data_IF_703856147609
#
_entry.id   IF_703856147609
#
_cell.length_a   1.000
_cell.length_b   1.000
_cell.length_c   1.000
_cell.angle_alpha   90.00
_cell.angle_beta   90.00
_cell.angle_gamma   90.00
#
_symmetry.space_group_name_H-M   'P 1'
#
loop_
_entity.id
_entity.type
_entity.pdbx_description
1 polymer ?
#
# COMPACT_ATOMS: atom_id res chain seq x y z
N UNK A 1 6.15 -6.76 -8.49
CA UNK A 1 5.88 -8.55 -8.03
C UNK A 1 6.77 -9.66 -9.01
N UNK A 2 6.88 -10.52 -8.89
CA UNK A 2 7.64 -11.57 -8.91
C UNK A 2 6.72 -12.99 -9.78
N UNK A 3 6.66 -12.47 -11.42
CA UNK A 3 5.99 -13.32 -12.20
C UNK A 3 5.91 -14.45 -12.04
N UNK A 4 7.09 -15.23 -11.54
CA UNK A 4 6.86 -16.56 -11.62
C UNK A 4 7.02 -16.97 -9.92
N UNK A 5 6.35 -16.17 -9.50
CA UNK A 5 5.22 -16.86 -8.01
C UNK A 5 3.79 -16.79 -8.03
N UNK A 6 3.79 -16.74 -9.37
CA UNK A 6 2.42 -15.68 -9.69
C UNK A 6 1.96 -17.07 -10.46
N UNK A 7 0.62 -18.08 -9.56
CA UNK A 7 0.20 -18.70 -11.05
C UNK A 7 -1.65 -18.60 -10.50
N UNK A 8 -1.70 -19.15 -12.21
CA UNK A 8 -3.80 -18.92 -12.26
C UNK A 8 -4.29 -20.14 -11.97
N UNK A 9 -5.08 -20.12 -10.97
CA UNK A 9 -5.93 -21.54 -10.98
C UNK A 9 -7.02 -21.52 -11.62
N UNK A 10 -7.28 -22.43 -12.15
CA UNK A 10 -8.81 -22.61 -12.73
C UNK A 10 -9.25 -23.39 -11.81
N UNK A 11 -10.98 -22.41 -11.76
CA UNK A 11 -12.15 -23.56 -10.97
C UNK A 11 -13.06 -23.78 -11.82
N UNK A 12 -13.04 -24.31 -12.90
CA UNK A 12 -14.12 -24.40 -13.69
C UNK A 12 -14.18 -23.07 -14.83
N UNK A 13 -15.82 -22.41 -14.72
CA UNK A 13 -15.22 -21.25 -15.44
C UNK A 13 -14.59 -19.81 -14.75
N UNK A 14 -14.07 -20.05 -13.47
CA UNK A 14 -13.62 -19.31 -12.87
C UNK A 14 -11.97 -18.72 -13.11
N UNK A 15 -10.93 -18.00 -12.60
CA UNK A 15 -9.95 -18.05 -12.63
C UNK A 15 -9.70 -17.08 -11.84
N UNK A 16 -8.88 -17.87 -10.41
CA UNK A 16 -7.62 -17.09 -9.76
C UNK A 16 -6.57 -16.74 -9.40
N UNK A 17 -6.36 -15.74 -9.87
CA UNK A 17 -4.64 -15.31 -9.80
C UNK A 17 -4.35 -15.60 -8.22
N UNK A 18 -3.11 -16.51 -8.12
CA UNK A 18 -2.87 -17.18 -6.51
C UNK A 18 -1.36 -16.17 -6.57
N UNK A 19 -0.53 -15.08 -6.03
CA UNK A 19 0.44 -14.74 -5.78
C UNK A 19 1.04 -15.49 -4.50
N UNK A 20 1.95 -16.38 -4.67
CA UNK A 20 3.31 -17.17 -3.35
C UNK A 20 3.64 -15.70 -3.00
N UNK A 21 4.13 -14.98 -3.79
CA UNK A 21 5.10 -14.02 -3.02
C UNK A 21 4.43 -12.57 -2.15
N UNK A 22 3.16 -12.87 -2.16
CA UNK A 22 2.25 -11.83 -1.39
C UNK A 22 2.27 -11.66 0.52
N UNK A 23 2.32 -13.05 0.96
CA UNK A 23 2.98 -12.56 2.17
C UNK A 23 4.89 -12.74 2.49
N UNK A 24 5.40 -12.78 1.80
CA UNK A 24 6.72 -12.31 1.79
C UNK A 24 6.62 -10.83 1.77
N UNK A 25 5.99 -10.21 0.55
CA UNK A 25 6.05 -8.76 0.49
C UNK A 25 5.58 -8.26 1.67
N UNK A 26 4.43 -8.37 2.37
CA UNK A 26 3.71 -7.99 3.05
C UNK A 26 4.57 -7.74 4.42
N UNK A 27 5.50 -8.85 4.88
CA UNK A 27 6.16 -9.29 5.80
C UNK A 27 7.68 -8.43 5.82
N UNK A 28 8.03 -8.60 4.39
CA UNK A 28 8.89 -7.24 4.31
C UNK A 28 8.36 -5.64 4.75
N UNK A 29 7.33 -5.40 3.83
CA UNK A 29 6.53 -4.03 4.35
C UNK A 29 6.13 -3.62 6.07
N UNK A 30 5.62 -4.52 6.20
CA UNK A 30 5.42 -4.79 7.96
C UNK A 30 6.93 -4.57 9.15
N UNK A 31 8.18 -4.94 8.71
CA UNK A 31 9.73 -5.18 8.60
C UNK A 31 9.92 -3.40 8.49
N UNK A 32 9.20 -2.77 7.01
CA UNK A 32 9.31 -1.09 6.86
C UNK A 32 8.89 -0.58 8.01
N UNK A 33 7.74 -0.29 8.68
CA UNK A 33 6.55 0.18 9.31
C UNK A 33 7.70 -0.08 11.32
N UNK A 34 8.27 -1.16 11.18
CA UNK A 34 8.64 -1.19 12.28
C UNK A 34 10.21 -0.16 12.38
N UNK A 35 10.60 -0.29 11.34
CA UNK A 35 11.87 0.88 11.12
C UNK A 35 11.68 1.95 11.76
N UNK A 36 10.48 2.12 11.44
CA UNK A 36 9.81 3.76 11.97
C UNK A 36 10.02 3.97 13.53
N UNK A 37 9.62 3.02 14.07
CA UNK A 37 10.26 3.18 15.55
C UNK A 37 11.60 3.66 16.20
N UNK A 38 11.57 4.03 17.28
CA UNK A 38 12.71 4.23 17.74
C UNK A 38 13.85 2.97 18.10
N UNK A 39 14.44 2.58 18.25
CA UNK A 39 15.58 3.38 17.65
C UNK A 39 16.09 3.50 16.73
N UNK A 40 15.74 2.69 15.46
CA UNK A 40 16.02 2.74 14.49
C UNK A 40 15.66 3.66 13.52
N UNK A 41 14.81 4.93 13.87
CA UNK A 41 14.31 5.40 13.26
C UNK A 41 15.64 6.80 13.13
N UNK A 42 16.27 6.60 13.80
CA UNK A 42 17.51 7.67 14.09
C UNK A 42 18.65 7.28 12.53
N UNK A 43 18.80 6.10 12.08
CA UNK A 43 19.39 5.54 11.68
C UNK A 43 19.00 5.10 9.84
N UNK A 44 17.74 5.97 10.03
CA UNK A 44 17.10 5.17 8.87
C UNK A 44 17.22 6.89 7.63
N UNK A 45 17.62 6.49 6.61
CA UNK A 45 17.43 7.08 5.33
C UNK A 45 16.09 7.30 5.03
N UNK A 46 15.30 8.76 5.44
CA UNK A 46 13.99 8.63 5.70
C UNK A 46 13.60 8.70 4.09
N UNK A 47 14.25 9.64 3.09
CA UNK A 47 14.29 10.14 1.53
C UNK A 47 14.53 8.71 1.19
N UNK A 48 15.42 8.01 0.70
CA UNK A 48 15.24 6.47 0.21
C UNK A 48 14.39 5.70 0.63
N UNK A 49 13.85 5.51 2.04
CA UNK A 49 13.00 5.01 2.55
C UNK A 49 11.04 5.04 1.92
N UNK A 50 11.14 6.26 2.00
CA UNK A 50 9.80 6.78 0.94
C UNK A 50 9.95 6.11 -0.25
N UNK A 51 11.15 6.73 -0.98
CA UNK A 51 10.90 6.05 -2.04
C UNK A 51 10.71 4.66 -2.28
N UNK A 52 10.92 3.76 -1.39
CA UNK A 52 10.19 2.27 -1.27
C UNK A 52 8.79 2.22 -1.14
N UNK A 53 9.02 2.86 -0.12
CA UNK A 53 7.31 2.98 1.19
C UNK A 53 6.82 3.26 -0.39
N UNK A 54 6.87 4.09 -1.37
CA UNK A 54 6.23 4.45 -3.10
C UNK A 54 5.66 3.04 -3.54
N UNK A 55 6.27 2.34 -4.08
CA UNK A 55 6.29 1.48 -4.80
C UNK A 55 4.88 0.21 -3.97
N UNK A 56 5.21 0.35 -3.03
CA UNK A 56 3.93 -0.40 -2.30
C UNK A 56 2.44 0.64 -2.61
N UNK A 57 2.40 1.43 -3.00
CA UNK A 57 0.98 2.22 -3.24
C UNK A 57 0.36 1.85 -4.51
N UNK A 58 2.01 1.22 -5.51
CA UNK A 58 1.46 0.83 -6.45
C UNK A 58 1.57 -0.55 -6.60
N UNK A 59 1.13 -1.54 -5.62
CA UNK A 59 1.54 -3.20 -5.72
C UNK A 59 -0.11 -3.41 -6.04
N UNK A 60 -0.56 -4.89 -6.37
CA UNK A 60 -1.43 -5.30 -7.05
C UNK A 60 -2.29 -5.59 -5.61
N UNK A 61 -1.88 -5.90 -4.64
CA UNK A 61 -2.82 -5.96 -3.53
C UNK A 61 -3.13 -5.00 -2.71
N UNK A 62 -4.51 -4.54 -2.55
CA UNK A 62 -5.29 -3.82 -1.61
C UNK A 62 -4.79 -3.69 -0.60
N UNK A 63 -4.56 -4.93 0.29
CA UNK A 63 -3.87 -4.94 1.54
C UNK A 63 -2.44 -4.43 2.25
N UNK A 64 -1.80 -4.62 0.80
CA UNK A 64 -0.18 -3.92 0.93
C UNK A 64 -0.52 -2.44 0.83
N UNK A 65 -1.22 -1.98 -0.02
CA UNK A 65 -1.75 -0.40 -0.76
C UNK A 65 -1.94 0.12 1.10
N UNK A 66 -3.17 -0.48 1.58
CA UNK A 66 -3.12 -0.18 3.24
C UNK A 66 -1.48 0.34 4.28
N UNK A 67 -1.36 -0.95 4.23
CA UNK A 67 -0.41 -1.16 5.23
C UNK A 67 0.63 -0.24 4.55
N UNK A 68 1.02 0.33 3.19
CA UNK A 68 1.86 1.40 3.03
C UNK A 68 1.20 2.95 3.43
N UNK A 69 -0.14 2.99 3.32
CA UNK A 69 -0.74 4.16 3.53
C UNK A 69 -0.22 4.17 5.29
N UNK A 70 -0.74 3.46 6.04
CA UNK A 70 -0.01 3.46 7.54
C UNK A 70 1.37 3.81 7.50
N UNK A 71 2.64 3.34 6.83
CA UNK A 71 4.18 3.47 6.68
C UNK A 71 4.08 5.13 6.19
N UNK A 72 2.94 5.72 5.62
CA UNK A 72 3.57 7.11 5.16
C UNK A 72 3.01 7.93 6.43
N UNK A 73 2.06 7.34 6.51
CA UNK A 73 1.12 8.39 7.92
C UNK A 73 2.40 8.59 9.04
N UNK A 74 2.92 7.17 9.45
CA UNK A 74 3.90 7.46 10.56
C UNK A 74 5.44 7.97 9.91
N UNK A 75 5.67 8.29 8.73
CA UNK A 75 7.08 8.49 8.11
C UNK A 75 6.86 10.32 8.59
N UNK A 76 4.85 10.97 7.90
CA UNK A 76 4.75 12.08 7.97
C UNK A 76 5.23 12.74 9.47
N UNK A 77 4.29 11.61 10.67
CA UNK A 77 4.53 11.97 11.90
C UNK A 77 6.01 12.12 12.61
N UNK A 78 6.82 11.18 11.70
CA UNK A 78 8.04 11.59 12.25
C UNK A 78 9.19 12.76 11.31
N UNK A 79 9.04 12.76 10.58
CA UNK A 79 9.18 14.21 9.75
C UNK A 79 8.67 14.49 8.30
N UNK A 80 7.50 15.49 8.54
CA UNK A 80 7.02 16.09 7.83
C UNK A 80 7.68 16.82 6.77
N UNK A 81 9.00 17.74 6.74
CA UNK A 81 9.44 17.83 5.70
C UNK A 81 9.77 17.75 4.58
N UNK A 82 10.68 16.21 5.00
CA UNK A 82 11.21 15.11 4.23
C UNK A 82 9.89 14.33 3.36
N UNK A 83 9.04 13.89 4.30
CA UNK A 83 7.58 13.72 3.56
C UNK A 83 7.26 14.68 2.20
N UNK A 84 7.28 15.91 2.98
CA UNK A 84 6.23 16.60 1.81
C UNK A 84 6.84 16.43 0.65
N UNK A 85 8.37 16.21 0.55
CA UNK A 85 9.29 16.47 -1.06
C UNK A 85 8.41 15.21 -1.86
N UNK A 86 7.80 13.89 -0.91
CA UNK A 86 7.62 13.18 -2.34
C UNK A 86 6.17 12.92 -2.07
N UNK A 87 5.09 14.15 -1.97
CA UNK A 87 3.48 14.35 -2.20
C UNK A 87 3.64 14.13 -3.59
N UNK A 88 3.95 14.51 -4.58
CA UNK A 88 4.14 15.08 -5.94
C UNK A 88 3.68 12.97 -6.38
N UNK A 89 5.28 12.44 -6.04
CA UNK A 89 5.00 10.75 -6.09
C UNK A 89 3.88 10.25 -5.86
N UNK A 90 3.01 10.52 -4.76
CA UNK A 90 1.97 9.58 -4.13
C UNK A 90 1.25 10.01 -4.73
N UNK A 91 0.64 11.21 -5.11
CA UNK A 91 -0.54 11.63 -6.01
C UNK A 91 -1.31 10.70 -7.17
N UNK A 92 -0.32 10.26 -8.20
CA UNK A 92 -0.94 9.48 -8.65
C UNK A 92 -0.96 8.07 -8.39
N UNK A 93 -0.56 7.09 -7.67
CA UNK A 93 -1.21 5.94 -7.01
C UNK A 93 -2.83 6.04 -6.32
N UNK A 94 -2.45 7.66 -5.33
CA UNK A 94 -3.65 7.93 -4.82
C UNK A 94 -4.82 8.47 -5.30
N UNK A 95 -4.72 9.29 -6.87
CA UNK A 95 -6.14 8.91 -6.92
C UNK A 95 -6.06 8.18 -8.09
N UNK A 96 -5.38 7.26 -9.00
CA UNK A 96 -5.72 5.71 -9.20
C UNK A 96 -6.82 4.96 -8.26
N UNK A 97 -6.28 4.82 -7.00
CA UNK A 97 -7.17 4.21 -5.76
C UNK A 97 -8.58 4.95 -5.33
N UNK A 98 -8.95 6.79 -5.67
CA UNK A 98 -9.92 7.02 -5.12
C UNK A 98 -10.78 6.66 -6.50
N UNK A 99 -10.25 6.63 -7.71
CA UNK A 99 -10.95 6.11 -8.96
C UNK A 99 -11.72 4.93 -9.14
N UNK A 100 -11.44 4.34 -8.13
CA UNK A 100 -11.73 2.65 -7.88
C UNK A 100 -13.49 2.32 -8.09
N UNK A 101 -13.97 1.67 -8.99
CA UNK A 101 -15.85 1.35 -8.50
C UNK A 101 -15.88 -0.15 -8.08
N UNK A 102 -16.66 -0.75 -7.26
CA UNK A 102 -17.23 -1.78 -7.50
C UNK A 102 -17.50 -2.15 -8.61
N UNK A 103 -17.56 -3.23 -8.55
CA UNK A 103 -18.16 -4.21 -10.20
C UNK A 103 -19.46 -4.26 -9.66
N UNK A 104 -20.47 -4.44 -10.62
CA UNK A 104 -22.00 -4.69 -10.49
C UNK A 104 -22.25 -5.54 -9.93
N UNK A 105 -21.31 -6.95 -10.51
CA UNK A 105 -21.49 -8.45 -9.49
C UNK A 105 -20.42 -8.69 -8.39
N UNK A 106 -20.13 -7.21 -7.77
CA UNK A 106 -19.09 -7.64 -6.46
C UNK A 106 -19.72 -8.60 -5.40
N UNK A 107 -19.15 -9.10 -4.63
CA UNK A 107 -19.81 -9.60 -3.68
C UNK A 107 -19.91 -8.68 -2.39
N UNK A 108 -20.28 -8.55 -0.90
CA UNK A 108 -20.26 -7.87 -0.22
C UNK A 108 -18.65 -7.69 0.11
N UNK A 109 -18.52 -8.65 0.73
CA UNK A 109 -16.50 -8.29 0.93
C UNK A 109 -15.80 -7.75 0.14
N UNK A 110 -16.07 -7.48 -1.39
CA UNK A 110 -15.03 -6.76 -2.52
C UNK A 110 -15.22 -5.47 -2.23
N UNK A 111 -17.07 -5.19 -1.74
CA UNK A 111 -17.15 -4.11 -1.47
C UNK A 111 -16.68 -3.23 0.02
N UNK A 112 -16.78 -4.23 0.80
CA UNK A 112 -16.07 -3.48 2.11
C UNK A 112 -14.72 -3.63 1.99
N UNK A 113 -13.89 -4.49 1.22
CA UNK A 113 -12.38 -4.29 1.10
C UNK A 113 -12.15 -3.15 0.52
N UNK A 114 -12.90 -2.62 -0.67
CA UNK A 114 -12.71 -1.12 -1.65
C UNK A 114 -12.86 0.21 -0.55
N UNK A 115 -14.18 -0.28 0.03
CA UNK A 115 -14.58 1.16 1.11
C UNK A 115 -13.36 1.01 1.94
N UNK A 116 -12.80 0.24 2.50
CA UNK A 116 -11.69 0.62 3.52
C UNK A 116 -10.90 0.70 2.68
N UNK A 117 -10.40 0.32 1.34
CA UNK A 117 -9.03 1.05 1.17
C UNK A 117 -9.30 2.54 0.76
N UNK A 118 -10.39 2.88 -0.14
CA UNK A 118 -10.85 4.38 -0.04
C UNK A 118 -10.87 4.90 1.44
N UNK A 119 -11.34 4.45 1.88
CA UNK A 119 -11.12 5.35 3.61
C UNK A 119 -9.91 5.48 3.90
N UNK A 120 -9.27 4.71 4.02
CA UNK A 120 -7.54 4.60 4.08
C UNK A 120 -6.84 5.97 3.20
N UNK A 121 -7.16 5.42 2.05
CA UNK A 121 -6.64 6.49 1.39
C UNK A 121 -6.98 7.84 1.71
N UNK A 122 -8.04 8.15 1.83
CA UNK A 122 -8.29 9.28 2.63
C UNK A 122 -7.84 10.08 3.81
N UNK A 123 -7.75 8.91 4.67
CA UNK A 123 -7.13 9.24 5.58
C UNK A 123 -5.75 9.73 5.56
N UNK A 124 -5.25 9.16 4.95
CA UNK A 124 -3.39 9.52 4.24
C UNK A 124 -3.85 10.86 3.65
N UNK A 125 -4.48 11.52 2.99
CA UNK A 125 -3.91 12.14 2.32
C UNK A 125 -4.77 13.58 3.26
N UNK A 126 -5.60 13.05 4.42
CA UNK A 126 -5.72 14.13 5.17
C UNK A 126 -4.37 14.61 6.37
N UNK A 127 -3.58 13.48 6.28
CA UNK A 127 -2.27 13.29 7.06
C UNK A 127 -1.07 14.04 6.78
N UNK A 128 -1.35 13.92 5.20
CA UNK A 128 -0.29 14.89 4.56
C UNK A 128 -0.39 16.04 4.64
N UNK A 129 -1.65 17.09 4.92
CA UNK A 129 -1.81 18.40 5.11
C UNK A 129 -1.21 18.88 5.95
#
# INVERSE_FOLDING_TARGET
>A
VREDLVRVVEMGPFKHKVDQGLELRKLAYETLLRLLDPPALHRLDLDRFLVVAQQGLADPANELKVLTHLIIERAAAANAAVTRHHLDAFVPALETTLSMTAKSNAVKQEVERLDELLASTLRLALSLE
#
